data_IF_631460054913
#
_entry.id   IF_631460054913
#
_cell.length_a   1.000
_cell.length_b   1.000
_cell.length_c   1.000
_cell.angle_alpha   90.00
_cell.angle_beta   90.00
_cell.angle_gamma   90.00
#
_symmetry.space_group_name_H-M   'P 1'
#
loop_
_entity.id
_entity.type
_entity.pdbx_description
1 polymer ?
#
# COMPACT_ATOMS: atom_id res chain seq x y z
N UNK A 1 -14.33 -0.11 -6.94
CA UNK A 1 -12.49 -0.47 -6.77
C UNK A 1 -12.06 0.24 -7.34
N UNK A 2 -10.86 0.79 -7.00
CA UNK A 2 -9.56 1.91 -7.63
C UNK A 2 -8.86 0.74 -8.68
N UNK A 3 -8.60 1.98 -10.00
CA UNK A 3 -7.65 0.90 -10.95
C UNK A 3 -6.59 0.14 -10.35
N UNK A 4 -6.25 -1.39 -10.84
CA UNK A 4 -5.15 -2.25 -10.59
C UNK A 4 -4.34 -1.37 -10.65
N UNK A 5 -3.34 -1.61 -10.08
CA UNK A 5 -1.76 -0.79 -10.45
C UNK A 5 -0.52 -1.74 -10.27
N UNK A 6 -1.30 -3.23 -9.77
CA UNK A 6 0.10 -4.47 -10.01
C UNK A 6 -0.22 -5.20 -8.91
N UNK A 7 0.45 -6.13 -8.39
CA UNK A 7 0.34 -7.88 -7.85
C UNK A 7 1.43 -7.70 -7.15
N UNK A 8 1.48 -8.55 -5.41
CA UNK A 8 2.66 -8.89 -4.72
C UNK A 8 2.78 -7.87 -3.80
N UNK A 9 4.07 -8.51 -2.92
CA UNK A 9 4.67 -7.70 -2.20
C UNK A 9 5.74 -6.86 -2.75
N UNK A 10 6.22 -7.36 -4.26
CA UNK A 10 6.87 -6.38 -4.90
C UNK A 10 6.38 -4.85 -5.48
N UNK A 11 5.16 -5.62 -6.15
CA UNK A 11 4.68 -4.07 -6.22
C UNK A 11 4.44 -3.03 -5.15
N UNK A 12 3.80 -3.65 -4.01
CA UNK A 12 3.74 -2.60 -2.66
C UNK A 12 5.00 -1.85 -2.39
N UNK A 13 6.22 -2.82 -2.69
CA UNK A 13 7.50 -2.01 -1.80
C UNK A 13 7.80 -0.96 -3.01
N UNK A 14 7.57 -1.18 -4.07
CA UNK A 14 7.71 -0.52 -5.52
C UNK A 14 7.23 1.05 -5.17
N UNK A 15 6.24 0.96 -4.84
CA UNK A 15 4.60 1.68 -4.69
C UNK A 15 5.06 2.75 -3.73
N UNK A 16 5.77 1.95 -2.37
CA UNK A 16 6.06 2.95 -1.26
C UNK A 16 7.12 3.35 -1.65
N UNK A 17 8.34 3.31 -2.25
CA UNK A 17 9.37 3.51 -2.83
C UNK A 17 9.30 4.68 -3.55
N UNK A 18 8.71 4.57 -4.31
CA UNK A 18 8.25 5.51 -5.53
C UNK A 18 7.67 6.89 -5.37
N UNK A 19 6.93 6.47 -3.85
CA UNK A 19 6.29 7.90 -3.52
C UNK A 19 7.09 8.42 -2.23
N UNK A 20 8.01 7.81 -1.38
CA UNK A 20 9.35 8.49 -0.86
C UNK A 20 9.71 8.90 -1.27
N UNK A 21 10.28 8.60 -2.63
CA UNK A 21 11.22 9.25 -3.90
C UNK A 21 10.58 10.76 -4.27
N UNK A 22 9.70 11.09 -4.85
CA UNK A 22 8.79 11.72 -5.33
C UNK A 22 8.74 12.91 -3.96
N UNK A 23 8.80 12.96 -2.57
CA UNK A 23 8.35 13.72 -1.34
C UNK A 23 7.68 13.43 -0.75
N UNK A 24 6.40 12.37 -1.08
CA UNK A 24 5.13 11.82 -0.75
C UNK A 24 5.61 10.93 0.09
N UNK A 25 3.89 11.02 1.12
CA UNK A 25 4.04 9.91 2.70
C UNK A 25 2.93 8.55 1.60
N UNK A 26 3.75 7.19 1.74
CA UNK A 26 2.43 6.05 1.62
C UNK A 26 2.20 6.09 2.42
N UNK A 27 0.28 5.42 1.68
CA UNK A 27 -0.88 5.09 2.46
C UNK A 27 -1.19 4.11 2.31
N UNK A 28 -1.15 3.05 2.59
CA UNK A 28 -1.94 1.71 2.64
C UNK A 28 -3.33 1.53 3.20
N UNK A 29 -4.39 1.10 2.72
CA UNK A 29 -5.72 0.62 3.19
C UNK A 29 -6.23 -1.00 2.82
N UNK A 30 -5.94 -1.77 3.94
CA UNK A 30 -6.20 -3.24 3.71
C UNK A 30 -8.02 -3.34 3.83
N UNK A 31 -8.72 -2.61 4.76
CA UNK A 31 -10.05 -2.35 4.40
C UNK A 31 -10.80 -1.21 3.94
N UNK A 32 -12.19 -0.91 3.51
CA UNK A 32 -13.04 -0.01 3.22
C UNK A 32 -14.02 0.28 3.74
N UNK A 33 -14.83 0.95 4.29
CA UNK A 33 -16.02 0.89 5.19
C UNK A 33 -15.91 -0.43 6.74
N UNK A 34 -15.06 -0.97 6.78
CA UNK A 34 -14.98 -2.10 8.21
C UNK A 34 -14.53 -3.28 7.24
N UNK A 35 -14.51 -3.69 5.92
CA UNK A 35 -14.87 -4.96 5.57
C UNK A 35 -13.26 -4.57 4.67
N UNK A 36 -12.15 -6.00 4.88
CA UNK A 36 -11.70 -6.57 4.31
C UNK A 36 -11.52 -6.24 2.71
N UNK A 37 -10.71 -5.97 2.02
CA UNK A 37 -10.71 -6.09 0.23
C UNK A 37 -10.84 -7.38 -0.17
N UNK A 38 -11.46 -7.48 -1.23
CA UNK A 38 -11.04 -9.19 -1.84
C UNK A 38 -9.46 -9.49 -2.63
N UNK A 39 -9.59 -10.40 -2.71
CA UNK A 39 -8.17 -10.62 -3.52
C UNK A 39 -7.21 -10.50 -2.86
N UNK A 40 -7.08 -10.63 -1.21
CA UNK A 40 -5.96 -10.01 -0.78
C UNK A 40 -5.36 -8.70 -1.20
N UNK A 41 -6.29 -7.53 -1.21
CA UNK A 41 -6.06 -6.39 -1.87
C UNK A 41 -5.40 -5.52 -1.07
N UNK A 42 -4.58 -4.41 -1.43
CA UNK A 42 -4.26 -3.21 -0.67
C UNK A 42 -4.29 -2.01 -1.55
N UNK A 43 -5.66 -0.75 -0.73
CA UNK A 43 -5.26 0.20 -1.96
C UNK A 43 -3.93 1.06 -1.67
N UNK A 44 -3.23 1.39 -2.56
CA UNK A 44 -1.97 2.67 -2.14
C UNK A 44 -2.45 4.03 -2.37
N UNK A 45 -2.02 5.08 -1.95
CA UNK A 45 -2.09 6.13 -2.11
C UNK A 45 -1.05 6.73 -2.05
N UNK A 46 -0.72 7.86 -2.51
CA UNK A 46 0.92 8.76 -1.69
C UNK A 46 0.35 9.81 -1.46
N UNK A 47 0.38 10.68 0.18
CA UNK A 47 0.20 11.85 0.40
C UNK A 47 1.09 12.97 -0.02
N UNK A 48 0.56 13.92 -0.45
CA UNK A 48 1.34 15.34 -0.79
C UNK A 48 1.97 14.92 -2.23
N UNK A 49 1.62 13.74 -2.97
CA UNK A 49 2.79 13.84 -4.23
C UNK A 49 1.65 12.71 -5.07
N UNK A 50 0.23 12.28 -4.73
CA UNK A 50 -0.75 11.85 -5.65
C UNK A 50 -1.13 12.34 -7.01
N UNK A 51 -0.69 13.58 -7.36
CA UNK A 51 -0.47 13.63 -8.92
C UNK A 51 0.75 13.57 -9.43
N UNK A 52 1.61 13.27 -9.05
CA UNK A 52 2.87 12.39 -9.63
C UNK A 52 2.89 10.87 -9.14
N UNK A 53 2.70 10.30 -8.00
CA UNK A 53 2.56 8.55 -8.15
C UNK A 53 0.96 8.74 -7.94
N UNK A 54 0.53 7.86 -8.61
CA UNK A 54 -0.90 7.98 -9.20
C UNK A 54 -1.42 6.68 -7.94
N UNK A 55 -1.99 7.18 -7.52
CA UNK A 55 -2.46 5.61 -6.24
C UNK A 55 -3.31 4.77 -7.19
N UNK A 56 -3.77 3.46 -6.40
CA UNK A 56 -4.39 2.05 -7.04
C UNK A 56 -4.72 1.36 -6.21
N UNK A 57 -4.82 -0.32 -6.63
CA UNK A 57 -5.41 -1.25 -5.93
C UNK A 57 -4.11 -1.86 -6.37
N UNK A 58 -4.06 -3.17 -5.21
CA UNK A 58 -2.54 -3.51 -5.21
C UNK A 58 -2.90 -5.39 -4.92
N UNK A 59 -3.40 -6.20 -5.63
CA UNK A 59 -3.76 -7.63 -5.39
C UNK A 59 -2.78 -8.44 -5.09
N UNK A 60 -2.92 -10.21 -4.97
CA UNK A 60 -2.19 -10.51 -4.36
C UNK A 60 -1.21 -10.51 -3.65
N UNK A 61 -1.58 -9.60 -2.14
CA UNK A 61 -0.75 -9.55 -1.30
C UNK A 61 -1.03 -10.91 -0.43
N UNK A 62 0.43 -10.99 0.20
CA UNK A 62 0.78 -12.49 0.94
C UNK A 62 -0.23 -11.88 2.58
N UNK A 63 -1.19 -12.62 2.80
CA UNK A 63 -1.83 -12.52 3.74
C UNK A 63 -1.10 -12.10 5.77
N UNK A 64 -0.28 -12.63 6.09
CA UNK A 64 1.06 -12.36 6.95
C UNK A 64 1.13 -10.55 6.89
N UNK A 65 1.39 -10.29 5.54
CA UNK A 65 1.34 -8.53 5.28
C UNK A 65 0.12 -7.83 5.29
N UNK A 66 -0.80 -7.90 5.04
CA UNK A 66 -1.75 -7.94 5.61
C UNK A 66 -2.74 -7.44 6.90
N UNK A 67 -1.95 -8.80 7.17
CA UNK A 67 -2.37 -8.60 8.92
C UNK A 67 -1.64 -7.57 9.66
N UNK A 68 -0.31 -8.03 9.14
CA UNK A 68 0.75 -7.09 9.67
C UNK A 68 0.70 -5.30 9.69
N UNK A 69 -0.08 -4.95 8.44
CA UNK A 69 -0.62 -3.89 8.18
C UNK A 69 -1.55 -3.16 8.81
N UNK A 70 -2.49 -3.86 9.22
CA UNK A 70 -3.68 -3.94 9.83
C UNK A 70 -3.18 -3.90 11.51
N UNK A 71 -2.33 -4.33 11.88
CA UNK A 71 -1.69 -4.11 12.94
C UNK A 71 -0.71 -2.81 13.51
N UNK A 72 -0.35 -2.52 12.38
CA UNK A 72 0.73 -1.14 12.41
C UNK A 72 0.29 -0.40 11.73
N UNK A 73 -0.99 -0.14 11.97
CA UNK A 73 -1.51 1.52 10.88
C UNK A 73 -0.83 2.68 11.24
N UNK A 74 -0.60 3.10 9.75
CA UNK A 74 0.65 4.14 9.39
C UNK A 74 2.20 4.01 9.35
N UNK A 75 2.39 2.78 10.12
CA UNK A 75 4.02 2.47 10.08
C UNK A 75 3.87 1.61 8.76
N UNK A 76 4.78 2.01 7.86
CA UNK A 76 5.33 1.44 6.08
C UNK A 76 6.92 1.15 6.38
N UNK A 77 7.07 1.36 7.39
CA UNK A 77 8.95 1.61 7.39
C UNK A 77 9.26 0.10 7.77
N UNK A 78 8.68 -0.77 8.19
CA UNK A 78 9.02 -2.15 7.93
C UNK A 78 9.03 -2.85 6.92
N UNK A 79 7.53 -2.36 5.89
CA UNK A 79 7.56 -2.90 4.91
C UNK A 79 8.84 -2.57 3.84
N UNK A 80 9.48 -1.57 3.93
CA UNK A 80 10.65 -1.38 3.26
C UNK A 80 11.94 -1.45 3.80
N UNK A 81 12.01 -2.58 5.22
CA UNK A 81 13.23 -2.74 5.78
C UNK A 81 13.79 -1.85 6.23
N UNK A 82 13.36 -0.51 6.55
CA UNK A 82 13.95 0.15 7.32
C UNK A 82 13.41 -0.26 9.17
N UNK A 83 14.64 -0.66 9.71
CA UNK A 83 14.68 -0.93 11.38
C UNK A 83 14.81 0.73 12.18
#
# INVERSE_FOLDING_TARGET
>A
MTKVIGRGLEKLKEFARRCLDAGGVPIFRTKYGGRRLPNNAVVAACWGKGDVVKGGTITDIPIEVIERMEKTKGDYKWLLGYT
#
